data_IF_819915878818
#
_entry.id   IF_819915878818
#
_cell.length_a   1.000
_cell.length_b   1.000
_cell.length_c   1.000
_cell.angle_alpha   90.00
_cell.angle_beta   90.00
_cell.angle_gamma   90.00
#
_symmetry.space_group_name_H-M   'P 1'
#
loop_
_entity.id
_entity.type
_entity.pdbx_description
1 polymer ?
#
# COMPACT_ATOMS: atom_id res chain seq x y z
N UNK A 1 -6.06 18.39 22.52
CA UNK A 1 -6.41 19.95 23.78
C UNK A 1 -5.45 20.38 23.98
N UNK A 2 -3.90 20.41 23.54
CA UNK A 2 -3.16 21.69 24.34
C UNK A 2 -2.57 22.85 23.46
N UNK A 3 -2.62 24.20 23.50
CA UNK A 3 -2.53 25.39 23.17
C UNK A 3 -0.68 25.89 23.59
N UNK A 4 -0.15 26.64 22.90
CA UNK A 4 1.12 26.86 22.99
C UNK A 4 1.55 28.47 22.14
N UNK A 5 2.28 29.63 23.24
CA UNK A 5 1.81 31.10 22.50
C UNK A 5 3.27 30.91 21.81
N UNK A 6 3.35 32.19 20.92
CA UNK A 6 3.74 32.97 19.97
C UNK A 6 5.72 33.25 20.48
N UNK A 7 6.78 33.55 19.30
CA UNK A 7 7.40 34.41 18.93
C UNK A 7 8.86 33.83 18.52
N UNK A 8 9.31 34.50 17.64
CA UNK A 8 9.26 34.98 16.08
C UNK A 8 10.88 34.83 15.76
N UNK A 9 10.02 34.78 14.22
CA UNK A 9 12.05 35.11 13.50
C UNK A 9 12.00 34.37 12.22
N UNK A 10 11.98 35.36 11.40
CA UNK A 10 11.88 34.88 9.71
C UNK A 10 10.96 34.37 8.76
N UNK A 11 10.22 35.41 7.88
CA UNK A 11 9.55 34.72 6.60
C UNK A 11 10.37 33.94 5.66
N UNK A 12 9.91 33.12 5.27
CA UNK A 12 9.87 32.13 4.25
C UNK A 12 8.72 31.84 4.11
N UNK A 13 8.36 32.48 2.58
CA UNK A 13 7.12 32.21 1.79
C UNK A 13 6.85 30.73 1.78
N UNK A 14 5.81 30.16 2.37
CA UNK A 14 5.36 28.41 2.42
C UNK A 14 4.99 28.89 1.00
N UNK A 15 5.64 28.43 0.02
CA UNK A 15 4.92 27.53 -1.09
C UNK A 15 4.05 26.32 -0.72
N UNK A 16 2.64 25.98 -1.19
CA UNK A 16 1.93 24.99 -1.00
C UNK A 16 2.77 23.72 -0.87
N UNK A 17 2.62 23.27 -0.14
CA UNK A 17 3.45 21.68 -0.19
C UNK A 17 3.27 20.51 -1.38
N UNK A 18 4.22 20.84 -2.20
CA UNK A 18 4.03 20.42 -3.53
C UNK A 18 3.74 18.66 -2.99
N UNK A 19 2.48 18.34 -3.15
CA UNK A 19 1.89 16.87 -3.56
C UNK A 19 2.82 16.37 -4.64
N UNK A 20 3.96 15.76 -4.38
CA UNK A 20 4.51 14.83 -5.50
C UNK A 20 3.22 14.54 -6.79
N UNK A 21 3.77 14.64 -8.02
CA UNK A 21 2.70 14.24 -8.66
C UNK A 21 1.99 13.49 -8.44
N UNK A 22 0.58 14.05 -8.11
CA UNK A 22 -0.47 12.96 -8.43
C UNK A 22 -0.07 12.04 -9.77
N UNK A 23 -0.10 10.52 -9.16
CA UNK A 23 0.04 9.62 -10.40
C UNK A 23 0.41 9.80 -11.50
N UNK A 24 1.16 9.61 -12.51
CA UNK A 24 1.76 10.22 -13.74
C UNK A 24 0.74 9.79 -14.64
N UNK A 25 -0.42 10.29 -15.24
CA UNK A 25 -1.49 10.59 -16.36
C UNK A 25 -0.74 10.02 -17.86
N UNK A 26 -1.01 8.38 -17.56
CA UNK A 26 -0.57 8.24 -18.90
C UNK A 26 0.65 6.92 -18.82
N UNK A 27 0.53 6.24 -17.39
CA UNK A 27 1.53 5.44 -17.30
C UNK A 27 1.08 4.06 -17.70
N UNK A 28 1.32 3.05 -18.52
CA UNK A 28 0.56 2.29 -18.90
C UNK A 28 0.61 0.89 -17.41
N UNK A 29 -0.49 0.48 -17.64
CA UNK A 29 -1.41 -0.42 -16.48
C UNK A 29 -0.55 -1.23 -16.62
N UNK A 30 0.33 -1.40 -15.60
CA UNK A 30 0.74 -2.89 -15.62
C UNK A 30 -0.49 -4.10 -15.35
N UNK A 31 -0.26 -5.05 -16.26
CA UNK A 31 -1.14 -6.23 -16.03
C UNK A 31 -0.55 -7.50 -16.64
N UNK A 32 -0.92 -8.78 -16.57
CA UNK A 32 -0.30 -10.03 -15.96
C UNK A 32 -1.11 -10.81 -16.19
N UNK A 33 -1.30 -11.54 -17.52
CA UNK A 33 -2.32 -13.01 -17.89
C UNK A 33 -3.03 -13.69 -16.18
N UNK A 34 -1.69 -14.53 -15.76
CA UNK A 34 -1.79 -14.89 -15.02
C UNK A 34 -0.94 -14.96 -13.25
N UNK A 35 -1.49 -15.23 -12.27
CA UNK A 35 -0.63 -14.79 -11.09
C UNK A 35 0.64 -15.39 -10.88
N UNK A 36 1.97 -14.41 -10.43
CA UNK A 36 3.25 -15.28 -10.41
C UNK A 36 3.74 -16.34 -9.86
N UNK A 37 4.59 -17.26 -10.74
CA UNK A 37 4.67 -18.26 -9.81
C UNK A 37 5.16 -18.18 -8.31
N UNK A 38 5.55 -19.26 -7.53
CA UNK A 38 6.14 -19.27 -6.03
C UNK A 38 7.26 -18.99 -6.31
N UNK A 39 8.22 -17.35 -5.82
CA UNK A 39 9.02 -17.08 -5.73
C UNK A 39 9.75 -16.80 -4.72
N UNK A 40 9.18 -16.58 -3.37
CA UNK A 40 9.57 -16.30 -2.15
C UNK A 40 9.15 -17.52 -1.40
N UNK A 41 10.25 -17.80 -0.11
CA UNK A 41 10.11 -18.99 0.66
C UNK A 41 9.73 -18.68 2.49
N UNK A 42 8.04 -19.63 2.34
CA UNK A 42 7.44 -19.13 3.28
C UNK A 42 8.01 -19.21 4.52
N UNK A 43 9.54 -20.48 4.97
CA UNK A 43 9.98 -19.91 6.31
C UNK A 43 10.53 -18.64 6.29
N UNK A 44 10.95 -17.77 5.36
CA UNK A 44 11.29 -16.39 5.87
C UNK A 44 10.83 -15.44 6.08
N UNK A 45 11.44 -14.54 6.93
CA UNK A 45 10.80 -13.20 7.40
C UNK A 45 11.00 -11.98 6.31
N UNK A 46 9.77 -11.67 5.46
CA UNK A 46 9.51 -10.43 4.84
C UNK A 46 9.48 -9.13 5.36
N UNK A 47 9.71 -7.86 5.02
CA UNK A 47 9.97 -6.48 5.40
C UNK A 47 9.21 -5.85 3.82
N UNK A 48 8.41 -4.85 3.74
CA UNK A 48 8.07 -4.34 2.97
C UNK A 48 8.58 -2.75 3.47
N UNK A 49 9.17 -1.78 2.52
CA UNK A 49 8.82 -0.52 3.05
C UNK A 49 7.93 0.53 2.04
N UNK A 50 7.27 1.32 2.58
CA UNK A 50 6.55 2.08 1.90
C UNK A 50 7.40 3.62 2.56
N UNK A 51 7.96 4.28 1.22
CA UNK A 51 7.93 5.68 1.36
C UNK A 51 6.66 6.58 0.54
N UNK A 52 6.31 7.24 1.27
CA UNK A 52 5.35 7.59 1.11
C UNK A 52 5.47 9.82 0.96
N UNK A 53 4.92 10.36 0.94
CA UNK A 53 5.11 12.32 0.89
C UNK A 53 5.24 12.24 2.03
N UNK A 54 4.24 11.51 3.45
CA UNK A 54 4.43 11.91 4.67
C UNK A 54 5.05 11.48 5.44
N UNK A 55 5.79 10.12 4.64
CA UNK A 55 7.19 9.82 5.63
C UNK A 55 7.07 8.47 4.61
N UNK A 56 7.84 7.32 5.91
CA UNK A 56 7.99 6.10 5.45
C UNK A 56 8.30 5.15 6.84
N UNK A 57 7.18 3.96 6.34
CA UNK A 57 6.69 2.84 7.16
C UNK A 57 7.14 1.70 6.71
N UNK A 58 7.43 0.66 7.71
CA UNK A 58 7.76 -0.48 7.64
C UNK A 58 6.57 -1.51 7.59
N UNK A 59 6.30 -2.60 7.02
CA UNK A 59 5.31 -3.57 7.67
C UNK A 59 6.07 -4.94 7.62
N UNK A 60 5.58 -6.26 8.37
CA UNK A 60 6.16 -7.02 8.33
C UNK A 60 5.12 -7.83 7.26
N UNK A 61 5.47 -8.55 6.35
CA UNK A 61 4.45 -10.13 5.81
C UNK A 61 4.75 -11.13 6.71
N UNK A 62 3.24 -11.60 6.46
CA UNK A 62 3.16 -12.73 7.26
C UNK A 62 3.55 -14.45 6.18
N UNK A 63 4.45 -13.93 5.75
CA UNK A 63 4.74 -15.67 4.52
C UNK A 63 4.53 -16.71 5.06
N UNK A 64 4.32 -16.96 6.13
CA UNK A 64 3.90 -18.21 6.51
C UNK A 64 2.55 -18.63 6.44
N UNK A 65 1.87 -17.71 7.10
CA UNK A 65 0.07 -17.33 6.98
C UNK A 65 -0.56 -17.34 5.81
N UNK A 66 0.21 -16.02 4.86
CA UNK A 66 -0.66 -16.07 3.75
C UNK A 66 0.60 -16.19 2.64
N UNK A 67 0.81 -17.22 2.01
CA UNK A 67 2.25 -17.34 1.24
C UNK A 67 1.83 -16.94 -0.30
N UNK A 68 0.58 -17.40 -0.56
CA UNK A 68 0.29 -16.51 -1.85
C UNK A 68 0.16 -15.15 -1.70
N UNK A 69 -0.71 -14.81 -0.96
CA UNK A 69 -0.76 -13.08 -0.69
C UNK A 69 0.18 -12.27 -1.00
N UNK A 70 1.20 -12.97 0.38
CA UNK A 70 2.94 -12.25 0.16
C UNK A 70 3.95 -12.43 -1.08
N UNK A 71 3.46 -13.87 -1.69
CA UNK A 71 4.17 -13.55 -3.21
C UNK A 71 3.44 -13.09 -4.22
N UNK A 72 2.77 -12.42 -4.46
CA UNK A 72 1.80 -11.60 -4.98
C UNK A 72 2.45 -10.01 -4.81
N UNK A 73 2.04 -9.78 -3.63
CA UNK A 73 2.18 -8.16 -3.31
C UNK A 73 3.97 -8.29 -3.25
N UNK A 74 4.72 -9.32 -3.11
CA UNK A 74 6.25 -8.72 -3.46
C UNK A 74 6.66 -8.92 -4.84
N UNK A 75 6.09 -9.78 -6.03
CA UNK A 75 6.10 -9.97 -6.80
C UNK A 75 5.99 -8.62 -7.58
N UNK A 76 4.80 -7.68 -7.36
CA UNK A 76 4.22 -6.72 -7.87
C UNK A 76 4.70 -5.35 -7.48
N UNK A 77 5.52 -5.26 -6.41
CA UNK A 77 6.16 -4.23 -5.33
C UNK A 77 7.58 -4.25 -6.10
N UNK A 78 8.16 -5.56 -6.84
CA UNK A 78 9.62 -6.02 -7.66
C UNK A 78 9.57 -5.11 -8.87
N UNK A 79 7.78 -5.09 -9.50
CA UNK A 79 7.69 -4.80 -11.05
C UNK A 79 7.23 -3.59 -11.05
N UNK A 80 7.50 -2.42 -9.63
CA UNK A 80 7.20 -1.33 -9.91
C UNK A 80 5.41 -0.76 -9.86
N UNK A 81 4.57 -1.81 -9.87
CA UNK A 81 3.03 -1.48 -9.28
C UNK A 81 2.22 -0.83 -8.96
N UNK A 82 3.37 -0.39 -7.42
CA UNK A 82 2.61 0.00 -6.81
C UNK A 82 3.36 1.16 -6.28
N UNK A 83 4.10 1.92 -7.30
CA UNK A 83 5.15 3.54 -7.73
C UNK A 83 4.01 4.39 -8.13
N UNK A 84 4.04 5.43 -7.24
CA UNK A 84 3.44 6.64 -7.54
C UNK A 84 1.92 6.31 -7.54
N UNK A 85 1.47 5.21 -6.90
CA UNK A 85 0.32 5.10 -6.54
C UNK A 85 -0.41 5.96 -5.19
N UNK A 86 -1.59 6.44 -5.11
CA UNK A 86 -2.51 6.99 -4.15
C UNK A 86 -3.08 6.28 -3.34
N UNK A 87 -3.40 7.08 -2.61
CA UNK A 87 -3.79 6.31 -1.14
C UNK A 87 -5.62 6.40 -1.39
N UNK A 88 -6.26 6.13 -2.61
CA UNK A 88 -7.58 6.81 -3.21
C UNK A 88 -8.86 7.11 -2.50
N UNK A 89 -8.84 6.07 -1.11
CA UNK A 89 -9.60 5.70 -0.05
C UNK A 89 -8.89 6.00 1.52
N UNK A 90 -9.65 7.06 1.51
CA UNK A 90 -8.93 7.24 3.07
C UNK A 90 -10.17 7.11 4.14
N UNK A 91 -10.46 6.52 5.29
CA UNK A 91 -11.46 6.84 6.10
C UNK A 91 -10.91 7.02 8.20
N UNK A 92 -11.25 7.78 8.13
CA UNK A 92 -10.39 7.95 9.50
C UNK A 92 -10.90 6.99 10.42
N UNK A 93 -10.23 6.31 11.42
CA UNK A 93 -10.28 5.49 12.09
C UNK A 93 -10.55 4.17 11.71
N UNK A 94 -10.65 3.70 10.66
CA UNK A 94 -11.16 3.01 10.02
C UNK A 94 -10.30 2.27 8.96
N UNK A 95 -10.01 2.65 7.57
CA UNK A 95 -8.85 2.39 6.97
C UNK A 95 -7.99 3.30 5.92
N UNK A 96 -7.31 3.33 5.55
CA UNK A 96 -6.31 3.73 4.22
C UNK A 96 -6.31 2.65 2.89
N UNK A 97 -6.88 3.16 1.72
CA UNK A 97 -6.82 1.79 0.76
C UNK A 97 -6.18 2.38 -0.62
N UNK A 98 -5.29 1.47 -0.59
CA UNK A 98 -4.41 2.46 -1.87
C UNK A 98 -4.11 1.49 -2.46
N UNK A 99 -2.89 1.03 -3.49
CA UNK A 99 -2.52 0.16 -4.35
C UNK A 99 -3.20 0.09 -5.70
N UNK A 100 -4.05 0.85 -6.46
CA UNK A 100 -4.30 1.10 -7.74
C UNK A 100 -3.77 2.02 -8.19
N UNK A 101 -2.95 1.04 -9.33
CA UNK A 101 -2.35 2.53 -10.20
C UNK A 101 -2.97 3.71 -11.06
N UNK A 102 -4.31 3.17 -11.14
CA UNK A 102 -5.25 4.00 -12.20
C UNK A 102 -5.60 4.98 -11.04
N UNK A 103 -5.67 4.71 -9.28
CA UNK A 103 -6.29 6.02 -8.71
C UNK A 103 -7.94 5.83 -8.67
N UNK A 104 -8.55 5.06 -9.45
CA UNK A 104 -10.02 4.76 -9.38
C UNK A 104 -10.60 4.37 -8.42
N UNK A 105 -9.99 3.30 -7.30
CA UNK A 105 -10.48 2.34 -6.57
C UNK A 105 -10.84 0.77 -7.70
N UNK A 106 -10.63 1.04 -8.76
CA UNK A 106 -10.91 -0.02 -10.32
C UNK A 106 -9.69 -0.77 -10.58
N UNK A 107 -8.38 -0.72 -10.26
CA UNK A 107 -7.20 -0.76 -11.02
C UNK A 107 -7.01 -2.77 -10.45
N UNK A 108 -6.53 -3.53 -11.35
CA UNK A 108 -6.53 -4.76 -10.95
C UNK A 108 -4.99 -5.33 -11.62
N UNK A 109 -4.15 -6.62 -11.30
CA UNK A 109 -2.84 -6.92 -11.97
C UNK A 109 -3.63 -7.72 -13.35
N UNK A 110 -4.57 -7.87 -13.51
CA UNK A 110 -5.37 -8.78 -14.72
C UNK A 110 -5.48 -9.88 -14.34
N UNK A 111 -5.48 -10.31 -13.34
CA UNK A 111 -5.88 -11.86 -12.51
C UNK A 111 -6.68 -11.70 -11.02
N UNK A 112 -6.77 -12.58 -10.73
CA UNK A 112 -7.85 -13.15 -9.33
C UNK A 112 -7.00 -14.31 -9.19
N UNK A 113 -6.83 -14.06 -7.74
CA UNK A 113 -6.35 -15.14 -6.89
C UNK A 113 -7.11 -15.40 -5.99
N UNK A 114 -7.13 -16.92 -5.04
CA UNK A 114 -7.66 -17.41 -3.66
C UNK A 114 -7.17 -16.20 -2.46
N UNK A 115 -8.21 -16.60 -2.17
CA UNK A 115 -8.31 -15.78 -0.40
C UNK A 115 -7.75 -16.69 0.36
N UNK A 116 -6.47 -15.94 1.32
CA UNK A 116 -6.34 -16.91 2.55
C UNK A 116 -6.28 -16.49 3.46
N UNK A 117 -6.95 -17.51 4.45
CA UNK A 117 -7.31 -16.81 5.93
C UNK A 117 -6.69 -17.85 7.16
N UNK A 118 -6.33 -17.14 8.11
CA UNK A 118 -5.73 -17.77 9.36
C UNK A 118 -6.59 -16.94 10.47
N UNK A 119 -6.40 -17.79 11.42
CA UNK A 119 -7.61 -17.63 12.59
C UNK A 119 -6.78 -16.86 13.31
N UNK A 120 -5.56 -16.70 13.41
CA UNK A 120 -4.43 -15.59 14.19
C UNK A 120 -4.28 -14.45 14.30
N UNK A 121 -4.85 -14.34 12.53
CA UNK A 121 -4.91 -12.62 11.65
C UNK A 121 -6.02 -12.18 12.03
N UNK A 122 -6.45 -11.49 12.86
CA UNK A 122 -7.76 -11.11 13.39
C UNK A 122 -7.30 -9.01 12.65
N UNK A 123 -8.40 -8.25 12.34
CA UNK A 123 -8.16 -6.82 12.43
C UNK A 123 -9.23 -6.29 13.73
N UNK A 124 -7.69 -6.91 14.55
CA UNK A 124 -8.70 -6.23 15.89
C UNK A 124 -7.66 -5.01 16.59
N UNK A 125 -6.85 -4.35 16.17
CA UNK A 125 -6.13 -3.04 16.10
C UNK A 125 -5.67 -2.66 14.64
N UNK A 126 -5.27 -1.08 14.88
CA UNK A 126 -4.43 -0.39 13.88
C UNK A 126 -3.12 -1.14 13.77
N UNK A 127 -2.36 0.08 11.95
CA UNK A 127 -1.74 -1.06 11.68
C UNK A 127 -1.24 -2.23 10.88
N UNK A 128 -2.54 -2.96 10.86
CA UNK A 128 -2.80 -4.41 9.57
C UNK A 128 -2.77 -4.30 8.01
N UNK A 129 -1.77 -4.64 7.71
CA UNK A 129 -2.35 -4.81 5.99
C UNK A 129 -2.82 -5.97 5.78
N UNK A 130 -3.60 -5.50 4.34
CA UNK A 130 -4.44 -6.91 3.70
C UNK A 130 -4.97 -6.47 2.55
N UNK A 131 -5.05 -7.34 1.45
CA UNK A 131 -5.23 -7.60 0.49
C UNK A 131 -7.09 -7.17 0.23
N UNK A 132 -7.06 -6.09 -0.90
CA UNK A 132 -8.90 -5.73 -0.56
C UNK A 132 -9.09 -6.69 -2.00
N UNK A 133 -10.40 -7.45 -1.43
CA UNK A 133 -11.22 -7.89 -2.51
C UNK A 133 -12.27 -7.53 -3.04
N UNK A 134 -12.99 -7.94 -4.49
CA UNK A 134 -14.31 -7.54 -4.60
C UNK A 134 -15.73 -8.47 -4.17
N UNK A 135 -15.44 -8.93 -3.38
CA UNK A 135 -16.32 -9.83 -2.57
C UNK A 135 -15.86 -11.41 -3.09
N UNK A 136 -16.39 -12.83 -2.57
CA UNK A 136 -16.56 -13.83 -3.49
C UNK A 136 -17.28 -14.35 -4.85
#
# INVERSE_FOLDING_TARGET
MITGCRSAGTETVAGPPTVPPAAEEGRPVLQWPSPPPMEIDPSKSYEAVFTTEIGVFRVRLFADKAPVTVNNFVFLARQGYYDNSTFHRVLPGFMAQGGDPTGTGGGDPGYTFEDEFDPDLQFDRAGLLAMANRGP
#
